data_IF_421397671506
#
_entry.id   IF_421397671506
#
_cell.length_a   1.000
_cell.length_b   1.000
_cell.length_c   1.000
_cell.angle_alpha   90.00
_cell.angle_beta   90.00
_cell.angle_gamma   90.00
#
_symmetry.space_group_name_H-M   'P 1'
#
loop_
_entity.id
_entity.type
_entity.pdbx_description
1 polymer ?
#
# COMPACT_ATOMS: atom_id res chain seq x y z
N UNK A 1 -2.17 1.91 14.11
CA UNK A 1 -3.08 2.89 14.10
C UNK A 1 -4.09 1.64 14.64
N UNK A 2 -5.34 1.85 15.53
CA UNK A 2 -6.39 1.20 15.91
C UNK A 2 -8.25 2.24 15.23
N UNK A 3 -8.34 1.04 14.10
CA UNK A 3 -9.61 1.31 13.28
C UNK A 3 -10.30 0.46 13.02
N UNK A 4 -11.63 1.22 13.08
CA UNK A 4 -12.83 0.30 12.81
C UNK A 4 -13.11 0.26 11.31
N UNK A 5 -13.84 -1.23 11.18
CA UNK A 5 -13.69 -1.52 9.39
C UNK A 5 -14.50 -2.37 9.71
N UNK A 6 -15.50 -2.31 8.62
CA UNK A 6 -16.29 -3.16 8.49
C UNK A 6 -16.07 -4.00 7.64
N UNK A 7 -16.01 -5.52 7.54
CA UNK A 7 -15.54 -6.42 6.99
C UNK A 7 -16.79 -7.64 7.19
N UNK A 8 -16.99 -8.56 5.69
CA UNK A 8 -17.43 -9.73 5.86
C UNK A 8 -16.95 -10.77 7.08
N UNK A 9 -18.22 -11.41 7.14
CA UNK A 9 -17.95 -12.53 8.50
C UNK A 9 -17.11 -13.80 7.88
N UNK A 10 -17.08 -14.16 6.44
CA UNK A 10 -15.89 -15.17 5.91
C UNK A 10 -14.81 -14.38 5.39
N UNK A 11 -14.80 -13.27 5.34
CA UNK A 11 -13.10 -13.27 5.21
C UNK A 11 -12.90 -12.71 6.90
N UNK A 12 -13.06 -12.37 8.00
CA UNK A 12 -12.49 -11.80 9.42
C UNK A 12 -12.27 -13.61 9.77
N UNK A 13 -13.28 -14.64 9.21
CA UNK A 13 -12.70 -16.50 9.58
C UNK A 13 -11.81 -16.40 9.21
N UNK A 14 -11.73 -16.27 7.58
CA UNK A 14 -10.42 -16.52 7.26
C UNK A 14 -9.11 -15.98 7.23
N UNK A 15 -9.31 -14.78 8.04
CA UNK A 15 -8.08 -13.87 8.84
C UNK A 15 -7.36 -14.40 9.67
N UNK A 16 -8.62 -15.07 10.56
CA UNK A 16 -8.64 -15.48 11.85
C UNK A 16 -7.53 -16.68 11.58
N UNK A 17 -8.56 -17.75 10.57
CA UNK A 17 -7.10 -19.03 10.72
C UNK A 17 -5.74 -18.95 9.74
N UNK A 18 -5.57 -17.66 8.61
CA UNK A 18 -4.54 -17.72 8.96
C UNK A 18 -3.86 -17.16 9.92
N UNK A 19 -3.98 -16.38 10.63
CA UNK A 19 -3.33 -15.06 11.38
C UNK A 19 -2.53 -16.17 12.99
N UNK A 20 -3.70 -17.42 12.70
CA UNK A 20 -2.95 -18.58 13.80
C UNK A 20 -1.83 -19.47 13.01
N UNK A 21 -2.29 -19.64 11.93
CA UNK A 21 -0.76 -20.26 11.04
C UNK A 21 0.57 -19.25 11.11
N UNK A 22 0.14 -17.94 10.79
CA UNK A 22 1.41 -17.08 10.74
C UNK A 22 2.03 -16.95 12.35
N UNK A 23 1.23 -17.25 13.15
CA UNK A 23 1.50 -16.17 14.68
C UNK A 23 1.41 -15.12 14.92
N UNK A 24 0.14 -14.31 14.30
CA UNK A 24 -0.16 -13.06 13.95
C UNK A 24 -1.07 -12.85 14.52
N UNK A 25 -1.99 -11.57 14.83
CA UNK A 25 -3.08 -11.20 15.24
C UNK A 25 -3.71 -10.74 13.90
N UNK A 26 -5.43 -11.13 13.82
CA UNK A 26 -6.53 -11.31 12.35
C UNK A 26 -6.20 -9.29 11.75
N UNK A 27 -5.84 -8.58 12.73
CA UNK A 27 -5.59 -7.38 12.23
C UNK A 27 -4.72 -6.88 11.26
N UNK A 28 -3.64 -7.64 12.00
CA UNK A 28 -1.99 -7.55 11.28
C UNK A 28 -2.13 -8.08 10.16
N UNK A 29 -2.81 -9.59 10.27
CA UNK A 29 -2.86 -10.18 8.36
C UNK A 29 -3.72 -9.28 7.51
N UNK A 30 -4.66 -8.98 7.69
CA UNK A 30 -5.71 -7.53 7.53
C UNK A 30 -5.19 -6.60 7.22
N UNK A 31 -3.76 -5.83 7.81
CA UNK A 31 -3.35 -4.57 7.42
C UNK A 31 -2.02 -5.10 6.08
N UNK A 32 -1.58 -6.46 6.17
CA UNK A 32 -0.78 -6.49 5.23
C UNK A 32 -1.35 -7.41 4.05
N UNK A 33 -2.03 -7.67 4.31
CA UNK A 33 -3.04 -8.44 2.80
C UNK A 33 -4.04 -6.62 2.38
N UNK A 34 -4.35 -5.91 3.21
CA UNK A 34 -4.94 -5.29 2.04
C UNK A 34 -3.50 -3.87 1.89
N UNK A 35 -2.57 -3.69 2.93
CA UNK A 35 -1.50 -3.65 1.42
C UNK A 35 -0.77 -4.15 0.55
N UNK A 36 -1.09 -5.56 0.71
CA UNK A 36 -0.33 -5.96 -0.66
C UNK A 36 -1.32 -5.74 -2.14
N UNK A 37 -2.63 -5.72 -1.49
CA UNK A 37 -3.64 -5.60 -2.51
C UNK A 37 -3.96 -3.90 -2.58
N UNK A 38 -3.30 -3.20 -2.41
CA UNK A 38 -3.52 -1.43 -2.80
C UNK A 38 -2.42 -1.34 -3.45
N UNK A 39 -1.24 -2.19 -3.02
CA UNK A 39 0.55 -1.96 -3.87
C UNK A 39 0.27 -2.46 -5.18
N UNK A 40 -0.09 -3.99 -5.59
CA UNK A 40 -0.65 -4.53 -6.63
C UNK A 40 -1.75 -4.06 -7.48
N UNK A 41 -2.91 -3.15 -6.86
CA UNK A 41 -3.24 -2.30 -7.72
C UNK A 41 -2.70 -1.25 -8.31
N UNK A 42 -1.83 -0.37 -7.81
CA UNK A 42 -0.41 0.63 -7.67
C UNK A 42 0.56 -0.06 -9.04
N UNK A 43 1.15 -0.90 -8.82
CA UNK A 43 1.48 -2.02 -9.92
C UNK A 43 0.75 -2.19 -11.68
N UNK A 44 -0.41 -2.57 -11.13
CA UNK A 44 -0.91 -2.83 -12.21
C UNK A 44 -1.52 -1.39 -13.35
N UNK A 45 -1.71 -0.02 -12.36
CA UNK A 45 -2.13 1.09 -12.73
C UNK A 45 -0.54 1.53 -13.78
N UNK A 46 0.68 1.34 -12.82
CA UNK A 46 2.13 1.34 -13.81
C UNK A 46 2.14 0.72 -15.29
N UNK A 47 1.46 -0.47 -14.89
CA UNK A 47 1.24 -1.34 -16.32
C UNK A 47 0.52 -0.82 -17.59
N UNK A 48 -0.33 -0.06 -16.76
CA UNK A 48 -1.37 0.71 -18.24
C UNK A 48 -0.66 2.14 -18.35
N UNK A 49 0.21 2.85 -17.67
CA UNK A 49 1.16 3.56 -17.62
C UNK A 49 2.40 3.43 -18.25
N UNK A 50 2.94 2.36 -18.94
CA UNK A 50 3.71 2.06 -19.82
C UNK A 50 2.95 2.26 -21.30
N UNK A 51 2.01 2.99 -21.36
CA UNK A 51 1.81 3.89 -22.96
C UNK A 51 1.56 5.23 -22.90
N UNK A 52 2.63 6.06 -22.20
CA UNK A 52 2.74 7.37 -22.57
C UNK A 52 3.87 7.83 -22.88
N UNK A 53 4.51 7.08 -23.75
CA UNK A 53 5.85 8.10 -24.75
C UNK A 53 5.56 9.64 -24.31
N UNK A 54 6.56 9.92 -23.75
CA UNK A 54 6.59 11.71 -23.91
C UNK A 54 5.73 12.68 -24.48
N UNK A 55 4.80 12.48 -23.57
CA UNK A 55 3.89 13.90 -24.29
C UNK A 55 4.30 15.34 -23.19
N UNK A 56 5.35 14.89 -22.99
CA UNK A 56 5.85 16.38 -22.12
C UNK A 56 6.63 16.89 -22.09
N UNK A 57 8.09 16.37 -22.51
CA UNK A 57 9.24 16.53 -22.72
C UNK A 57 10.31 16.40 -21.26
N UNK A 58 9.13 16.02 -20.38
CA UNK A 58 10.35 15.46 -19.26
C UNK A 58 10.17 13.63 -19.13
N UNK A 59 11.30 13.58 -18.49
CA UNK A 59 11.68 12.19 -17.89
C UNK A 59 11.06 11.99 -16.93
N UNK A 60 10.33 10.62 -16.54
CA UNK A 60 9.84 10.40 -15.50
C UNK A 60 11.22 9.94 -14.43
N UNK A 61 11.34 10.37 -13.47
CA UNK A 61 12.27 9.19 -13.01
C UNK A 61 11.86 7.66 -13.10
N UNK A 62 13.10 6.96 -13.08
CA UNK A 62 12.70 5.85 -12.43
C UNK A 62 12.84 5.35 -11.59
N UNK A 63 11.69 4.73 -11.00
CA UNK A 63 11.15 3.78 -9.54
C UNK A 63 12.47 3.56 -9.05
N UNK A 64 12.32 4.01 -8.06
CA UNK A 64 13.99 3.36 -6.98
C UNK A 64 13.64 2.13 -5.79
N UNK A 65 12.12 1.81 -5.57
CA UNK A 65 11.58 0.68 -5.07
C UNK A 65 11.56 1.16 -3.29
N UNK A 66 10.36 2.48 -3.49
CA UNK A 66 9.98 2.59 -1.99
C UNK A 66 8.53 3.03 -1.97
N UNK A 67 7.83 2.90 -0.88
CA UNK A 67 6.11 3.50 -0.93
C UNK A 67 6.05 4.47 -0.11
N UNK A 68 6.69 5.63 -1.26
CA UNK A 68 6.09 6.82 -0.62
C UNK A 68 4.83 7.14 -0.70
N UNK A 69 4.43 7.55 0.89
CA UNK A 69 2.74 7.38 1.85
C UNK A 69 3.06 8.93 2.11
N UNK A 70 1.91 9.55 2.18
CA UNK A 70 2.07 11.15 2.40
C UNK A 70 2.53 11.10 3.93
N UNK A 71 2.41 10.24 4.88
CA UNK A 71 3.11 10.11 5.99
C UNK A 71 4.29 10.73 5.85
N UNK A 72 4.81 9.95 5.32
CA UNK A 72 6.43 9.62 4.78
C UNK A 72 6.86 11.34 4.24
N UNK A 73 5.70 11.95 3.33
CA UNK A 73 6.13 13.32 3.26
C UNK A 73 5.83 14.32 4.07
N UNK A 74 4.96 14.10 4.61
CA UNK A 74 4.56 14.84 6.17
C UNK A 74 5.79 14.83 6.75
N UNK A 75 6.47 13.73 7.53
CA UNK A 75 7.21 13.70 8.63
C UNK A 75 8.59 14.07 8.10
N UNK A 76 9.06 13.87 6.34
CA UNK A 76 10.11 15.20 5.81
C UNK A 76 9.76 16.06 5.72
N UNK A 77 8.79 16.80 5.53
CA UNK A 77 8.51 18.44 5.69
C UNK A 77 8.50 19.08 6.84
N UNK A 78 8.54 18.19 8.27
CA UNK A 78 8.44 18.78 9.46
C UNK A 78 9.95 18.59 9.54
N UNK A 79 10.66 17.52 9.35
CA UNK A 79 12.38 17.97 10.00
C UNK A 79 12.93 18.82 8.96
N UNK A 80 12.11 19.22 7.67
CA UNK A 80 13.25 20.12 6.94
C UNK A 80 12.59 21.42 7.42
N UNK A 81 11.59 21.63 7.97
CA UNK A 81 10.76 22.64 8.66
C UNK A 81 9.83 23.82 7.75
N UNK A 82 9.53 22.83 6.70
CA UNK A 82 8.59 23.22 5.42
C UNK A 82 7.18 22.83 5.27
#
# INVERSE_FOLDING_TARGET
MRTTLNIDIELLVAAKQLAERENKTAGQVISELLRQALNARAGDMQTTGSLNRNLSGFQPVPSRGGIVTNEHINALREELGV
#
